data_IF_709082112998
#
_entry.id   IF_709082112998
#
_cell.length_a   1.000
_cell.length_b   1.000
_cell.length_c   1.000
_cell.angle_alpha   90.00
_cell.angle_beta   90.00
_cell.angle_gamma   90.00
#
_symmetry.space_group_name_H-M   'P 1'
#
loop_
_entity.id
_entity.type
_entity.pdbx_description
1 polymer ?
#
# COMPACT_ATOMS: atom_id res chain seq x y z
N UNK A 1 -79.30 26.04 46.27
CA UNK A 1 -78.71 24.57 46.29
C UNK A 1 -77.37 24.29 46.47
N UNK A 2 -77.14 23.66 47.55
CA UNK A 2 -76.46 22.22 48.08
C UNK A 2 -75.30 21.96 47.00
N UNK A 3 -74.22 21.79 47.36
CA UNK A 3 -72.99 21.18 48.13
C UNK A 3 -71.80 21.29 48.34
N UNK A 4 -71.30 21.30 49.25
CA UNK A 4 -70.40 20.69 49.66
C UNK A 4 -69.13 20.04 49.79
N UNK A 5 -67.91 20.43 49.74
CA UNK A 5 -66.73 19.89 50.23
C UNK A 5 -66.05 19.43 49.36
N UNK A 6 -64.46 20.09 49.65
CA UNK A 6 -63.34 19.08 50.45
C UNK A 6 -61.94 20.15 50.09
N UNK A 7 -61.36 19.78 51.69
CA UNK A 7 -59.75 20.00 51.87
C UNK A 7 -59.00 18.95 51.35
N UNK A 8 -57.63 19.41 50.49
CA UNK A 8 -56.74 18.92 49.97
C UNK A 8 -55.87 20.06 50.35
N UNK A 9 -54.61 19.98 50.93
CA UNK A 9 -53.58 20.61 51.47
C UNK A 9 -52.31 19.97 50.02
N UNK A 10 -51.61 20.53 49.38
CA UNK A 10 -50.93 20.44 48.73
C UNK A 10 -49.65 20.83 49.34
N UNK A 11 -48.48 19.57 49.44
CA UNK A 11 -47.11 20.36 49.84
C UNK A 11 -46.44 19.84 48.73
N UNK A 12 -46.04 21.27 48.36
CA UNK A 12 -44.56 21.47 47.44
C UNK A 12 -43.41 21.14 48.02
N UNK A 13 -43.04 19.50 47.37
CA UNK A 13 -42.14 19.31 47.38
C UNK A 13 -40.86 19.59 46.11
N UNK A 14 -39.57 19.97 46.99
CA UNK A 14 -38.89 20.91 45.97
C UNK A 14 -37.81 19.60 45.91
N UNK A 15 -37.68 18.76 44.55
CA UNK A 15 -36.94 18.21 44.14
C UNK A 15 -35.50 19.21 43.46
N UNK A 16 -34.71 18.91 44.08
CA UNK A 16 -33.25 19.66 43.67
C UNK A 16 -32.84 18.39 43.00
N UNK A 17 -32.88 18.62 41.45
CA UNK A 17 -32.08 18.00 40.28
C UNK A 17 -30.58 18.32 40.86
N UNK A 18 -29.88 17.74 41.88
CA UNK A 18 -28.70 17.93 41.65
C UNK A 18 -27.81 17.23 40.40
N UNK A 19 -27.60 18.35 39.91
CA UNK A 19 -26.60 18.21 38.34
C UNK A 19 -25.48 17.38 38.64
N UNK A 20 -24.96 16.48 38.72
CA UNK A 20 -23.54 15.71 39.02
C UNK A 20 -23.37 15.83 37.16
N UNK A 21 -22.19 16.98 36.97
CA UNK A 21 -21.73 16.66 36.05
C UNK A 21 -20.74 15.73 36.30
N UNK A 22 -20.78 15.00 35.50
CA UNK A 22 -19.89 13.44 35.05
C UNK A 22 -19.04 14.32 34.28
N UNK A 23 -17.59 14.68 34.88
CA UNK A 23 -16.92 15.12 34.15
C UNK A 23 -16.11 13.90 33.30
N UNK A 24 -16.51 13.82 32.06
CA UNK A 24 -15.51 12.46 31.24
C UNK A 24 -14.21 12.93 32.16
N UNK A 25 -13.76 11.89 32.52
CA UNK A 25 -12.24 11.15 32.67
C UNK A 25 -11.68 11.95 31.14
N UNK A 26 -10.92 12.74 30.52
CA UNK A 26 -10.24 12.73 29.44
C UNK A 26 -8.91 11.48 29.49
N UNK A 27 -9.50 10.55 28.16
CA UNK A 27 -8.75 9.63 28.13
C UNK A 27 -6.94 9.89 28.54
N UNK A 28 -7.00 9.04 29.89
CA UNK A 28 -5.28 9.33 30.21
C UNK A 28 -4.39 9.07 29.27
N UNK A 29 -4.47 8.26 28.46
CA UNK A 29 -3.68 7.89 27.16
C UNK A 29 -4.78 7.88 26.34
N UNK A 30 -3.86 8.45 24.61
CA UNK A 30 -3.97 7.85 23.27
C UNK A 30 -3.05 7.60 22.63
N UNK A 31 -3.47 7.00 21.65
CA UNK A 31 -2.82 6.24 20.71
C UNK A 31 -3.49 6.60 19.55
N UNK A 32 -2.42 7.29 18.51
CA UNK A 32 -2.59 8.27 17.08
C UNK A 32 -1.68 6.66 16.78
N UNK A 33 -2.22 6.23 15.51
CA UNK A 33 -1.79 5.54 14.62
C UNK A 33 -2.53 6.15 12.91
N UNK A 34 -0.85 5.39 11.92
CA UNK A 34 -0.91 6.08 10.55
C UNK A 34 -0.56 4.92 9.67
N UNK A 35 -1.20 4.68 8.53
CA UNK A 35 0.17 4.59 7.17
C UNK A 35 0.73 5.60 6.43
N UNK A 36 2.18 4.74 6.33
CA UNK A 36 3.09 6.10 5.76
C UNK A 36 3.10 6.52 4.93
N UNK A 37 2.40 5.62 3.52
CA UNK A 37 2.53 6.02 2.39
C UNK A 37 0.90 6.36 1.62
N UNK A 38 -0.09 6.55 2.75
CA UNK A 38 -1.76 6.85 2.52
C UNK A 38 -2.26 5.64 1.50
N UNK A 39 -1.73 5.06 0.23
CA UNK A 39 -2.00 3.44 -0.14
C UNK A 39 -0.54 3.04 -0.56
N UNK A 40 -0.55 1.31 0.10
CA UNK A 40 0.34 0.76 -1.03
C UNK A 40 0.09 0.16 -1.91
N UNK A 41 0.72 -0.03 -3.26
CA UNK A 41 0.70 -0.73 -4.27
C UNK A 41 0.89 -1.83 -4.52
N UNK A 42 0.12 -2.99 -5.16
CA UNK A 42 1.02 -4.24 -4.92
C UNK A 42 0.23 -4.83 -6.39
N UNK A 43 1.02 -5.77 -7.31
CA UNK A 43 0.76 -6.25 -8.68
C UNK A 43 -0.35 -7.85 -7.87
N UNK A 44 -1.08 -7.97 -9.15
CA UNK A 44 -2.20 -8.90 -9.04
C UNK A 44 -1.85 -10.09 -9.11
N UNK A 45 -0.72 -10.56 -9.88
CA UNK A 45 0.18 -11.56 -9.80
C UNK A 45 1.85 -11.52 -9.74
N UNK A 46 2.52 -12.60 -8.83
CA UNK A 46 3.66 -12.44 -9.03
C UNK A 46 4.33 -13.74 -10.01
N UNK A 47 3.97 -13.83 -11.17
CA UNK A 47 4.08 -15.07 -12.22
C UNK A 47 5.23 -14.85 -13.09
N UNK A 48 5.13 -13.64 -13.15
CA UNK A 48 5.72 -13.54 -14.67
C UNK A 48 6.95 -12.12 -14.15
N UNK A 49 6.21 -10.86 -13.20
CA UNK A 49 6.87 -9.86 -12.98
C UNK A 49 6.62 -9.22 -11.86
N UNK A 50 7.23 -8.92 -10.81
CA UNK A 50 6.73 -7.94 -9.88
C UNK A 50 7.36 -6.46 -10.08
N UNK A 51 6.62 -5.10 -9.58
CA UNK A 51 7.18 -4.06 -9.39
C UNK A 51 6.86 -3.79 -8.03
N UNK A 52 5.98 -4.30 -7.18
CA UNK A 52 5.73 -4.04 -5.84
C UNK A 52 5.43 -5.28 -4.91
N UNK A 53 5.61 -6.26 -3.92
CA UNK A 53 4.87 -6.74 -3.24
C UNK A 53 4.02 -6.15 -2.26
N UNK A 54 2.94 -7.20 -1.57
CA UNK A 54 2.11 -7.42 -0.52
C UNK A 54 3.10 -6.68 0.53
N UNK A 55 2.53 -5.41 0.69
CA UNK A 55 3.06 -4.41 1.66
C UNK A 55 2.02 -3.78 2.28
N UNK A 56 2.68 -3.28 3.72
CA UNK A 56 2.08 -2.08 4.31
C UNK A 56 2.93 -1.43 5.60
N UNK A 57 2.69 -0.64 6.21
CA UNK A 57 3.68 0.11 7.34
C UNK A 57 2.42 0.57 8.20
N UNK A 58 2.32 0.07 9.32
CA UNK A 58 2.12 1.11 10.76
C UNK A 58 2.64 2.13 11.02
N UNK A 59 2.54 3.10 11.87
CA UNK A 59 3.45 3.73 12.71
C UNK A 59 2.35 4.62 14.04
N UNK A 60 2.80 4.40 14.95
CA UNK A 60 1.79 4.51 15.89
C UNK A 60 2.74 5.55 17.34
N UNK A 61 1.95 6.52 17.48
CA UNK A 61 2.39 7.18 18.76
C UNK A 61 1.71 7.21 19.95
N UNK A 62 2.20 7.01 20.85
CA UNK A 62 1.47 6.82 22.22
C UNK A 62 1.77 8.10 23.18
N UNK A 63 0.32 8.52 23.79
CA UNK A 63 0.54 9.72 24.83
C UNK A 63 -0.15 9.74 26.12
N UNK A 64 0.88 9.71 27.00
CA UNK A 64 0.16 9.02 28.77
C UNK A 64 0.14 10.18 29.63
N UNK A 65 -0.68 10.37 30.12
CA UNK A 65 -0.69 11.66 31.34
C UNK A 65 -0.40 13.05 30.20
N UNK A 66 -0.47 13.56 28.66
CA UNK A 66 -0.61 14.25 28.33
C UNK A 66 0.93 14.24 27.54
N UNK A 67 1.56 13.23 27.91
CA UNK A 67 2.84 13.23 27.45
C UNK A 67 3.09 12.03 26.38
N UNK A 68 4.38 12.83 24.85
CA UNK A 68 4.19 11.28 24.18
C UNK A 68 5.34 10.50 24.70
N UNK A 69 5.51 9.54 24.89
CA UNK A 69 6.19 7.95 25.59
C UNK A 69 7.40 8.41 24.24
N UNK A 70 8.52 8.66 24.78
CA UNK A 70 9.68 8.26 23.81
C UNK A 70 10.64 7.68 24.41
N UNK A 71 10.03 6.28 25.21
CA UNK A 71 10.93 4.93 25.34
C UNK A 71 10.33 4.27 25.02
N UNK A 72 10.24 3.16 24.98
CA UNK A 72 9.77 1.52 24.92
C UNK A 72 9.58 1.15 26.31
N UNK A 73 10.49 1.34 26.91
CA UNK A 73 10.10 1.06 29.15
C UNK A 73 8.67 1.87 28.91
N UNK A 74 7.83 0.34 29.63
CA UNK A 74 6.61 0.79 30.31
C UNK A 74 5.35 0.38 29.51
N UNK A 75 5.48 0.28 27.93
CA UNK A 75 4.37 -0.01 27.10
C UNK A 75 4.74 -1.07 26.50
N UNK A 76 3.67 -1.59 25.85
CA UNK A 76 3.77 -2.32 24.05
C UNK A 76 2.44 -2.08 23.35
N UNK A 77 3.12 -2.22 22.13
CA UNK A 77 1.78 -1.96 21.02
C UNK A 77 1.60 -3.23 20.02
N UNK A 78 0.67 -3.54 19.79
CA UNK A 78 0.04 -4.85 18.96
C UNK A 78 -0.99 -3.75 17.78
N UNK A 79 -1.07 -4.95 16.67
CA UNK A 79 -2.23 -4.33 15.81
C UNK A 79 -2.13 -5.67 15.43
N UNK A 80 -4.03 -5.73 15.33
CA UNK A 80 -4.81 -7.16 15.01
C UNK A 80 -5.79 -6.31 14.31
N UNK A 81 -6.35 -7.46 13.07
CA UNK A 81 -7.32 -6.95 12.07
C UNK A 81 -9.09 -6.78 12.76
N UNK A 82 -9.74 -5.60 12.02
CA UNK A 82 -11.20 -5.77 13.02
C UNK A 82 -11.86 -5.59 11.56
N UNK A 83 -13.50 -5.85 11.63
CA UNK A 83 -13.97 -5.69 10.79
C UNK A 83 -14.40 -4.05 10.35
N UNK A 84 -14.67 -4.20 9.19
CA UNK A 84 -15.23 -2.55 9.14
C UNK A 84 -16.90 -2.57 9.48
N UNK A 85 -17.35 -1.21 9.31
CA UNK A 85 -18.80 -1.28 9.13
C UNK A 85 -19.88 -2.13 8.56
N UNK A 86 -19.35 -2.67 7.42
CA UNK A 86 -19.84 -3.45 6.38
C UNK A 86 -19.63 -5.26 7.05
N UNK A 87 -19.09 -5.62 7.67
CA UNK A 87 -18.21 -6.79 8.15
C UNK A 87 -17.25 -7.52 7.72
N UNK A 88 -16.25 -6.55 6.35
CA UNK A 88 -15.54 -6.75 6.08
C UNK A 88 -14.08 -7.13 6.47
N UNK A 89 -13.32 -8.24 6.85
CA UNK A 89 -11.92 -7.98 7.73
C UNK A 89 -11.20 -8.86 7.21
N UNK A 90 -10.12 -8.77 7.07
CA UNK A 90 -8.72 -8.64 6.47
C UNK A 90 -7.91 -9.23 7.44
N UNK A 91 -7.88 -10.56 8.06
CA UNK A 91 -6.49 -11.00 9.19
C UNK A 91 -5.45 -11.70 8.35
N UNK A 92 -5.58 -12.22 7.17
CA UNK A 92 -4.53 -13.19 6.50
C UNK A 92 -4.17 -12.71 4.96
N UNK A 93 -3.20 -12.54 5.13
CA UNK A 93 -2.76 -12.55 3.15
C UNK A 93 -2.86 -13.71 2.50
N UNK A 94 -3.05 -15.14 3.02
CA UNK A 94 -2.62 -16.84 2.47
C UNK A 94 -3.69 -16.65 2.18
N UNK A 95 -3.53 -17.25 0.65
CA UNK A 95 -4.49 -17.98 -0.22
C UNK A 95 -5.11 -17.12 -1.20
N UNK A 96 -4.35 -15.39 -1.02
CA UNK A 96 -5.31 -14.26 -1.99
C UNK A 96 -3.73 -13.52 -2.46
N UNK A 97 -3.67 -14.89 -3.94
CA UNK A 97 -2.62 -15.14 -4.91
C UNK A 97 -1.70 -15.86 -4.81
N UNK A 98 -0.65 -15.45 -5.61
CA UNK A 98 0.73 -16.57 -5.81
C UNK A 98 2.02 -16.04 -5.06
N UNK A 99 1.49 -14.62 -4.31
CA UNK A 99 2.87 -14.16 -3.33
C UNK A 99 4.04 -15.32 -2.69
N UNK A 100 3.47 -16.05 -2.12
CA UNK A 100 4.23 -16.88 -1.07
C UNK A 100 4.77 -17.66 -1.96
N UNK A 101 4.10 -17.99 -3.19
CA UNK A 101 5.30 -19.24 -4.12
C UNK A 101 6.31 -18.56 -5.04
N UNK A 102 6.17 -17.47 -5.17
CA UNK A 102 7.07 -16.60 -5.72
C UNK A 102 7.97 -15.37 -4.95
N UNK A 103 7.90 -15.26 -4.01
CA UNK A 103 8.56 -14.07 -2.40
C UNK A 103 9.83 -14.70 -2.43
N UNK A 104 10.77 -15.93 -2.68
CA UNK A 104 11.92 -16.22 -2.83
C UNK A 104 12.16 -16.22 -4.03
N UNK A 105 11.82 -16.32 -5.16
CA UNK A 105 12.47 -15.72 -6.54
C UNK A 105 12.26 -14.87 -7.21
N UNK A 106 11.87 -13.84 -6.58
CA UNK A 106 11.23 -12.38 -6.69
C UNK A 106 12.45 -11.67 -5.59
N UNK A 107 12.19 -12.11 -4.52
CA UNK A 107 12.84 -11.13 -3.24
C UNK A 107 13.61 -11.67 -2.62
N UNK A 108 14.23 -13.10 -2.84
CA UNK A 108 15.40 -14.17 -1.96
C UNK A 108 14.57 -14.27 -0.92
N UNK A 109 13.20 -14.06 -0.67
CA UNK A 109 12.72 -14.30 0.88
C UNK A 109 12.58 -15.90 1.17
N UNK A 110 12.80 -16.38 2.36
CA UNK A 110 12.62 -17.44 2.35
C UNK A 110 11.07 -17.04 3.58
N UNK A 111 9.84 -16.98 3.19
CA UNK A 111 9.19 -16.92 4.11
C UNK A 111 8.36 -18.69 4.25
N UNK A 112 9.22 -19.00 5.73
CA UNK A 112 8.54 -19.97 6.30
C UNK A 112 7.13 -20.69 6.89
N UNK A 113 6.56 -19.63 6.94
CA UNK A 113 5.11 -19.51 7.26
C UNK A 113 4.02 -18.75 6.31
N UNK A 114 2.96 -19.22 6.93
CA UNK A 114 1.81 -18.52 6.17
C UNK A 114 1.81 -16.25 6.60
N UNK A 115 1.50 -15.50 6.20
CA UNK A 115 1.33 -14.40 6.78
C UNK A 115 2.44 -13.52 7.00
N UNK A 116 3.65 -14.07 6.69
CA UNK A 116 4.92 -13.80 6.83
C UNK A 116 5.45 -12.09 6.05
N UNK A 117 5.93 -11.49 6.95
CA UNK A 117 6.07 -9.73 6.05
C UNK A 117 7.73 -9.96 5.18
N UNK A 118 8.13 -9.09 4.32
CA UNK A 118 9.29 -9.11 4.05
C UNK A 118 10.08 -8.59 5.02
N UNK A 119 9.82 -7.45 5.65
CA UNK A 119 10.49 -6.65 7.02
C UNK A 119 10.28 -7.16 8.24
N UNK A 120 9.77 -8.30 8.63
CA UNK A 120 9.50 -9.22 9.37
C UNK A 120 8.11 -8.84 10.43
N UNK A 121 7.22 -7.69 10.14
CA UNK A 121 5.77 -8.00 10.55
C UNK A 121 4.97 -8.97 9.92
N UNK A 122 4.07 -9.55 10.54
CA UNK A 122 3.46 -10.43 9.84
C UNK A 122 1.95 -10.28 10.15
N UNK A 123 0.95 -10.54 8.97
CA UNK A 123 -0.46 -10.48 9.00
C UNK A 123 -1.00 -11.08 10.54
N UNK A 124 -1.84 -10.99 11.06
CA UNK A 124 -2.06 -11.39 12.39
C UNK A 124 -3.13 -13.14 12.30
N UNK A 125 -3.39 -13.55 11.05
CA UNK A 125 -3.58 -14.72 10.70
C UNK A 125 -4.92 -15.10 10.98
N UNK A 126 -5.16 -16.38 10.50
CA UNK A 126 -6.41 -16.75 10.98
C UNK A 126 -7.36 -16.40 11.60
N UNK A 127 -6.37 -16.68 12.96
CA UNK A 127 -6.83 -16.90 14.58
C UNK A 127 -6.50 -15.36 14.71
N UNK A 128 -6.33 -14.36 14.05
CA UNK A 128 -6.27 -12.83 14.27
C UNK A 128 -5.46 -12.64 15.56
N UNK A 129 -3.88 -13.19 15.73
CA UNK A 129 -3.28 -13.10 16.46
C UNK A 129 -2.64 -11.55 16.74
N UNK A 130 -2.93 -11.27 17.76
CA UNK A 130 -2.42 -9.57 18.30
C UNK A 130 -0.60 -9.73 17.68
N UNK A 131 -0.32 -8.78 16.55
CA UNK A 131 1.13 -9.04 16.48
C UNK A 131 1.74 -7.46 16.53
N UNK A 132 3.03 -7.79 17.49
CA UNK A 132 3.90 -6.88 18.29
C UNK A 132 4.70 -5.86 17.24
N UNK A 133 4.40 -4.35 17.98
CA UNK A 133 5.24 -3.34 16.76
C UNK A 133 6.26 -3.15 17.87
N UNK A 134 7.43 -2.53 16.55
CA UNK A 134 8.42 -2.23 17.12
C UNK A 134 8.67 -0.92 17.66
N UNK A 135 9.49 -0.28 18.76
CA UNK A 135 9.75 1.18 19.04
C UNK A 135 11.00 1.48 18.54
N UNK A 136 10.81 2.66 17.85
CA UNK A 136 11.94 3.39 16.97
C UNK A 136 11.93 4.86 17.61
N UNK A 137 13.29 4.96 18.45
CA UNK A 137 13.62 6.39 18.79
C UNK A 137 14.01 7.06 17.41
N UNK A 138 14.45 6.49 16.39
CA UNK A 138 15.24 7.11 15.07
C UNK A 138 14.54 6.35 13.82
N UNK A 139 14.29 6.91 12.86
CA UNK A 139 13.95 6.38 11.59
C UNK A 139 15.14 6.47 10.89
N UNK A 140 15.60 5.98 9.90
CA UNK A 140 16.53 6.01 8.34
C UNK A 140 15.55 6.25 6.91
N UNK A 141 14.71 7.59 6.99
CA UNK A 141 14.08 7.24 6.00
C UNK A 141 15.09 7.65 4.29
N UNK A 142 16.05 8.02 4.26
CA UNK A 142 17.03 7.94 2.86
C UNK A 142 18.20 7.21 3.68
N UNK A 143 19.42 6.83 2.44
CA UNK A 143 20.84 6.18 2.77
C UNK A 143 21.59 8.09 3.55
N UNK A 144 22.02 7.71 4.99
CA UNK A 144 22.68 8.91 5.34
C UNK A 144 21.84 9.75 6.40
N UNK A 145 20.26 9.79 6.12
CA UNK A 145 19.43 10.58 6.72
C UNK A 145 19.00 9.48 8.41
N UNK A 146 18.84 10.32 9.21
CA UNK A 146 18.33 9.69 10.24
C UNK A 146 17.36 11.08 11.07
N UNK A 147 16.35 10.72 11.74
CA UNK A 147 15.54 11.37 12.12
C UNK A 147 14.76 11.07 13.31
N UNK A 148 14.84 11.63 14.45
CA UNK A 148 13.90 11.44 15.83
C UNK A 148 12.67 11.14 15.62
N UNK A 149 11.92 10.24 15.62
CA UNK A 149 10.73 9.66 15.61
C UNK A 149 9.45 9.47 16.73
N UNK A 150 10.49 8.46 17.84
CA UNK A 150 9.62 8.35 19.47
C UNK A 150 8.27 7.78 19.09
N UNK A 151 8.45 6.79 18.30
CA UNK A 151 6.82 5.89 17.89
C UNK A 151 7.25 4.58 17.88
N UNK A 152 6.06 3.59 17.84
CA UNK A 152 6.21 2.06 17.36
C UNK A 152 5.93 2.32 15.77
N UNK A 153 6.19 1.21 15.48
CA UNK A 153 6.54 0.87 13.84
C UNK A 153 6.11 -0.14 13.70
N UNK A 154 5.34 -1.42 12.64
CA UNK A 154 5.06 -2.45 12.32
C UNK A 154 5.71 -2.11 10.66
N UNK A 155 5.77 -2.68 9.50
CA UNK A 155 6.48 -2.61 8.59
C UNK A 155 7.07 -4.04 7.77
N UNK A 156 6.25 -3.69 6.55
CA UNK A 156 6.25 -4.97 5.48
C UNK A 156 5.18 -6.07 5.87
N UNK A 157 4.16 -5.27 6.23
CA UNK A 157 2.90 -6.17 6.59
C UNK A 157 2.37 -6.75 4.87
N UNK A 158 2.56 -8.19 5.11
CA UNK A 158 1.49 -8.66 3.47
C UNK A 158 0.63 -8.27 3.10
N UNK A 159 0.07 -7.36 3.34
CA UNK A 159 -1.64 -7.29 3.32
C UNK A 159 -1.60 -6.97 1.94
N UNK A 160 -2.76 -7.43 1.75
CA UNK A 160 -3.88 -7.84 0.18
C UNK A 160 -5.36 -6.82 0.09
N UNK A 161 -5.49 -6.29 -0.75
CA UNK A 161 -6.84 -5.52 -1.46
C UNK A 161 -8.50 -6.43 -1.35
N UNK A 162 -8.09 -8.10 -0.57
CA UNK A 162 -8.64 -8.67 -0.40
C UNK A 162 -9.40 -9.09 0.96
N UNK A 163 -10.33 -9.31 1.14
CA UNK A 163 -10.48 -9.39 2.60
C UNK A 163 -11.17 -11.50 2.52
N UNK A 164 -11.01 -11.60 4.10
CA UNK A 164 -10.39 -13.10 4.18
C UNK A 164 -12.01 -14.13 3.54
N UNK A 165 -12.96 -13.07 3.20
CA UNK A 165 -14.29 -13.77 2.11
C UNK A 165 -13.94 -14.26 0.50
N UNK A 166 -12.46 -13.24 0.44
CA UNK A 166 -12.06 -13.00 -0.96
C UNK A 166 -12.58 -11.91 -1.52
N UNK A 167 -13.48 -10.88 -0.71
CA UNK A 167 -14.27 -9.66 -1.59
C UNK A 167 -13.29 -8.66 -1.68
N UNK A 168 -13.43 -7.95 -2.45
CA UNK A 168 -12.59 -6.98 -2.70
C UNK A 168 -12.48 -5.81 -1.51
N UNK A 169 -11.47 -5.21 -0.82
CA UNK A 169 -11.52 -4.13 0.57
C UNK A 169 -10.25 -3.45 0.11
N UNK A 170 -10.12 -2.45 -0.54
CA UNK A 170 -9.03 -1.72 -0.47
C UNK A 170 -8.44 -0.77 0.42
N UNK A 171 -9.65 -1.23 1.62
CA UNK A 171 -9.63 0.20 3.14
C UNK A 171 -9.65 -0.90 4.01
N UNK A 172 -8.62 -2.01 4.23
CA UNK A 172 -8.88 -2.93 5.68
C UNK A 172 -8.37 -2.13 6.71
N UNK A 173 -9.40 -2.59 8.11
CA UNK A 173 -8.74 -1.81 9.59
C UNK A 173 -8.22 -2.80 10.26
N UNK A 174 -6.95 -2.05 10.80
CA UNK A 174 -6.49 -2.89 11.76
C UNK A 174 -6.49 -1.90 13.14
N UNK A 175 -6.85 -2.92 13.79
CA UNK A 175 -6.56 -2.52 15.42
C UNK A 175 -5.19 -2.24 15.99
N UNK A 176 -4.89 -0.87 16.80
CA UNK A 176 -3.72 -0.55 17.78
C UNK A 176 -4.36 -0.85 19.29
N UNK A 177 -3.54 -1.63 19.54
CA UNK A 177 -3.40 -2.06 20.99
C UNK A 177 -2.43 -1.29 22.26
N UNK A 178 -2.46 -0.74 22.82
CA UNK A 178 -1.40 0.02 23.91
C UNK A 178 -0.91 -0.73 25.32
N UNK A 179 -0.76 -1.54 26.25
CA UNK A 179 -0.75 -2.06 26.67
C UNK A 179 0.19 -1.50 28.09
N UNK A 180 -0.17 -1.61 29.32
CA UNK A 180 1.20 -1.17 30.22
C UNK A 180 1.72 -2.42 30.64
N UNK A 181 2.67 -2.31 31.53
CA UNK A 181 3.45 -3.65 31.73
C UNK A 181 3.02 -4.50 32.93
N UNK A 182 1.56 -4.60 33.12
CA UNK A 182 0.37 -4.91 33.72
C UNK A 182 -0.10 -6.18 33.00
N UNK A 183 -0.43 -6.04 31.40
CA UNK A 183 -1.01 -6.39 30.54
C UNK A 183 -2.42 -5.42 30.33
N UNK A 184 -2.79 -4.63 31.21
CA UNK A 184 -3.80 -3.77 30.96
C UNK A 184 -3.75 -2.93 29.39
N UNK A 185 -4.96 -2.94 28.93
CA UNK A 185 -4.79 -1.65 28.03
C UNK A 185 -5.35 -0.59 28.25
N UNK A 186 -4.64 0.65 27.73
CA UNK A 186 -4.67 1.52 28.11
C UNK A 186 -5.04 2.71 27.15
N UNK A 187 -4.99 2.41 25.86
CA UNK A 187 -5.59 3.43 24.51
C UNK A 187 -5.86 2.06 23.76
N UNK A 188 -6.60 2.47 22.51
CA UNK A 188 -6.90 1.71 21.04
C UNK A 188 -7.32 2.71 20.40
N UNK A 189 -6.99 2.19 19.16
CA UNK A 189 -7.10 2.92 17.94
C UNK A 189 -7.32 1.99 16.59
N UNK A 190 -8.22 2.29 15.86
CA UNK A 190 -8.91 1.58 14.75
C UNK A 190 -8.09 2.34 13.17
N UNK A 191 -7.49 1.63 12.93
CA UNK A 191 -6.61 2.66 11.32
C UNK A 191 -7.12 2.29 10.43
N UNK A 192 -6.66 2.50 9.39
CA UNK A 192 -7.26 2.08 7.61
C UNK A 192 -5.61 1.58 7.27
N UNK A 193 -5.58 0.48 6.48
CA UNK A 193 -4.23 0.07 6.06
C UNK A 193 -4.40 0.27 4.49
N UNK A 194 -4.78 0.73 3.50
CA UNK A 194 -4.94 0.99 2.46
C UNK A 194 -4.51 0.33 1.23
N UNK A 195 -4.69 -0.38 0.33
CA UNK A 195 -3.86 -1.49 -0.54
C UNK A 195 -4.56 -1.30 -1.53
N UNK A 196 -3.81 -1.50 -2.85
CA UNK A 196 -4.62 -1.63 -4.31
C UNK A 196 -3.69 -2.38 -4.85
N UNK A 197 -4.31 -3.24 -5.93
CA UNK A 197 -3.75 -4.19 -7.13
C UNK A 197 -4.17 -3.45 -8.84
N UNK A 198 -4.85 -2.18 -8.44
CA UNK A 198 -5.72 -1.41 -10.26
C UNK A 198 -4.95 -0.54 -10.82
N UNK A 199 -3.22 -1.10 -10.71
CA UNK A 199 -2.44 -0.55 -11.98
C UNK A 199 -2.89 -1.50 -13.21
N UNK A 200 -3.30 -0.91 -14.44
CA UNK A 200 -4.15 -1.25 -15.49
C UNK A 200 -3.30 -1.77 -16.69
N UNK A 201 -1.87 -1.82 -16.19
CA UNK A 201 -0.58 -2.35 -17.77
C UNK A 201 -1.83 -2.91 -18.79
N UNK A 202 -2.86 -3.64 -18.83
CA UNK A 202 -3.43 -4.44 -20.08
C UNK A 202 -4.30 -3.25 -20.58
N UNK A 203 -4.38 -1.93 -20.42
CA UNK A 203 -5.56 -0.71 -20.95
C UNK A 203 -4.70 -0.74 -22.46
N UNK A 204 -2.98 -0.86 -22.50
CA UNK A 204 -2.17 -0.79 -23.63
C UNK A 204 -1.31 -2.09 -23.87
N UNK A 205 -1.30 -3.46 -22.77
CA UNK A 205 -0.28 -4.26 -23.24
C UNK A 205 -1.26 -5.45 -23.27
N UNK A 206 -2.49 -5.57 -23.48
CA UNK A 206 -3.23 -6.51 -24.20
C UNK A 206 -3.18 -6.31 -25.45
N UNK A 207 -3.46 -7.62 -26.07
CA UNK A 207 -3.60 -7.92 -27.57
C UNK A 207 -4.72 -6.87 -28.24
N UNK A 208 -4.08 -6.27 -28.94
CA UNK A 208 -5.02 -5.29 -30.01
C UNK A 208 -5.61 -4.36 -29.28
N UNK A 209 -4.94 -3.65 -28.18
CA UNK A 209 -5.15 -2.69 -27.49
C UNK A 209 -4.68 -1.34 -27.67
N UNK A 210 -3.37 -1.29 -27.95
CA UNK A 210 -2.75 -0.21 -28.67
C UNK A 210 -1.52 -0.24 -29.18
N UNK A 211 -1.24 0.15 -30.75
CA UNK A 211 -0.29 -0.36 -31.84
C UNK A 211 0.99 -0.40 -30.89
N UNK A 212 1.31 1.42 -30.41
CA UNK A 212 2.68 1.79 -29.38
C UNK A 212 3.38 0.83 -28.84
N UNK A 213 2.63 -0.28 -27.85
CA UNK A 213 2.60 -1.54 -26.94
C UNK A 213 2.57 -2.43 -27.60
N UNK A 214 2.57 -2.91 -28.51
CA UNK A 214 3.08 -3.78 -29.80
C UNK A 214 4.27 -4.32 -29.92
N UNK A 215 4.48 -5.53 -29.10
CA UNK A 215 6.36 -6.41 -29.32
C UNK A 215 6.54 -5.97 -30.80
N UNK A 216 7.82 -6.02 -31.18
CA UNK A 216 8.13 -6.16 -32.92
C UNK A 216 7.86 -7.35 -33.19
N UNK A 217 7.34 -8.86 -32.49
CA UNK A 217 7.21 -9.81 -32.71
C UNK A 217 5.37 -9.83 -32.91
N UNK A 218 5.01 -9.02 -32.76
CA UNK A 218 3.49 -9.05 -32.55
C UNK A 218 2.68 -10.00 -30.98
N UNK A 219 1.64 -8.95 -30.93
CA UNK A 219 1.13 -9.67 -29.34
C UNK A 219 1.01 -10.89 -29.52
N UNK A 220 1.51 -10.92 -27.98
CA UNK A 220 1.63 -12.83 -27.38
C UNK A 220 0.29 -12.36 -26.56
N UNK A 221 -0.51 -14.11 -27.24
CA UNK A 221 -2.00 -14.23 -26.82
C UNK A 221 -1.72 -15.56 -25.72
N UNK A 222 -2.03 -15.29 -24.91
CA UNK A 222 -2.46 -16.45 -23.61
C UNK A 222 -4.14 -16.45 -23.03
N UNK A 223 -3.86 -18.03 -22.28
CA UNK A 223 -5.60 -18.10 -22.13
C UNK A 223 -5.66 -17.60 -20.31
N UNK A 224 -5.01 -17.48 -20.10
CA UNK A 224 -4.70 -16.25 -18.81
C UNK A 224 -4.56 -14.88 -19.71
N UNK A 225 -5.87 -14.04 -18.88
CA UNK A 225 -5.48 -12.53 -19.23
C UNK A 225 -4.54 -11.76 -18.59
N UNK A 226 -4.89 -12.34 -16.96
CA UNK A 226 -3.32 -11.58 -16.42
C UNK A 226 -2.03 -11.79 -16.92
N UNK A 227 -1.63 -12.85 -17.48
CA UNK A 227 -0.57 -13.73 -18.05
C UNK A 227 -0.38 -12.81 -19.39
N UNK A 228 -1.15 -12.45 -20.10
CA UNK A 228 -0.69 -12.35 -21.36
C UNK A 228 -0.43 -10.99 -21.59
N UNK A 229 -1.13 -9.59 -21.09
CA UNK A 229 -0.49 -8.41 -20.62
C UNK A 229 0.46 -8.14 -20.19
N UNK A 230 1.42 -9.21 -18.97
CA UNK A 230 2.39 -9.10 -18.90
C UNK A 230 3.66 -9.82 -18.92
N UNK A 231 2.96 -10.54 -20.00
CA UNK A 231 4.35 -11.31 -21.04
C UNK A 231 4.24 -10.14 -22.46
N UNK A 232 3.24 -9.66 -22.95
CA UNK A 232 3.44 -8.02 -24.10
C UNK A 232 4.56 -7.06 -23.51
N UNK A 233 3.99 -7.06 -21.49
CA UNK A 233 4.74 -6.03 -21.50
C UNK A 233 6.58 -6.30 -21.19
N UNK A 234 6.99 -7.77 -20.87
CA UNK A 234 8.29 -7.63 -20.76
C UNK A 234 8.95 -7.85 -22.60
N UNK A 235 8.22 -8.37 -23.44
CA UNK A 235 8.57 -8.47 -24.79
C UNK A 235 8.75 -6.86 -25.60
N UNK A 236 8.12 -6.06 -25.03
CA UNK A 236 8.37 -4.83 -25.06
C UNK A 236 9.43 -4.09 -24.66
N UNK A 237 9.67 -4.20 -23.77
CA UNK A 237 10.91 -4.32 -22.79
C UNK A 237 12.02 -4.76 -23.43
N UNK A 238 12.31 -5.93 -23.85
CA UNK A 238 12.99 -6.95 -24.33
C UNK A 238 13.45 -6.06 -25.69
N UNK A 239 12.56 -5.84 -26.45
CA UNK A 239 12.75 -5.14 -27.76
C UNK A 239 13.38 -3.64 -27.83
N UNK A 240 13.24 -3.14 -26.89
CA UNK A 240 13.88 -1.65 -26.66
C UNK A 240 15.10 -1.77 -25.62
N UNK A 241 15.25 -2.69 -24.96
CA UNK A 241 16.53 -2.65 -24.27
C UNK A 241 17.68 -3.18 -25.06
N UNK A 242 16.84 -4.69 -26.22
CA UNK A 242 18.23 -4.84 -26.91
C UNK A 242 18.82 -3.67 -27.98
N UNK A 243 17.44 -3.05 -28.39
CA UNK A 243 18.19 -2.15 -29.84
C UNK A 243 18.75 -0.98 -29.43
N UNK A 244 18.51 -0.14 -28.15
CA UNK A 244 18.87 0.88 -27.11
C UNK A 244 20.26 0.78 -26.25
N UNK A 245 19.81 -0.41 -25.46
CA UNK A 245 21.20 -0.88 -24.48
C UNK A 245 21.71 -2.06 -25.00
N UNK A 246 21.99 -2.62 -25.56
CA UNK A 246 22.11 -4.37 -25.91
C UNK A 246 23.48 -4.55 -24.73
N UNK A 247 24.81 -4.26 -24.71
CA UNK A 247 25.51 -4.32 -24.16
C UNK A 247 25.48 -4.23 -22.27
N UNK A 248 24.52 -2.89 -22.16
CA UNK A 248 24.47 -2.98 -20.68
C UNK A 248 23.31 -4.19 -20.23
N UNK A 249 22.19 -4.36 -21.06
CA UNK A 249 21.02 -5.07 -21.02
C UNK A 249 21.58 -6.54 -20.51
N UNK A 250 22.68 -7.13 -21.74
CA UNK A 250 23.12 -8.30 -21.71
C UNK A 250 23.83 -8.37 -20.39
N UNK A 251 25.09 -7.66 -19.66
CA UNK A 251 25.45 -7.86 -18.45
C UNK A 251 24.31 -7.72 -17.71
N UNK A 252 22.94 -6.76 -17.35
CA UNK A 252 22.61 -6.92 -16.13
C UNK A 252 21.70 -8.07 -16.50
N UNK A 253 20.98 -8.70 -17.55
CA UNK A 253 20.42 -9.95 -17.23
C UNK A 253 21.42 -11.10 -16.66
N UNK A 254 22.65 -11.11 -17.46
CA UNK A 254 23.69 -12.17 -16.78
C UNK A 254 24.05 -12.09 -15.43
N UNK A 255 23.91 -10.54 -14.83
CA UNK A 255 24.36 -10.48 -13.29
C UNK A 255 23.00 -10.83 -12.53
N UNK A 256 22.11 -10.95 -13.25
CA UNK A 256 20.36 -11.36 -12.24
C UNK A 256 20.06 -12.84 -12.32
N UNK A 257 21.51 -13.28 -13.30
CA UNK A 257 20.75 -14.67 -13.50
C UNK A 257 19.63 -15.43 -14.53
N UNK A 258 19.19 -14.42 -15.46
CA UNK A 258 18.10 -13.69 -16.43
C UNK A 258 18.51 -14.68 -17.65
N UNK A 259 17.26 -15.00 -18.65
CA UNK A 259 17.95 -15.61 -19.65
C UNK A 259 18.87 -14.25 -20.16
N UNK A 260 19.69 -14.75 -21.45
CA UNK A 260 20.18 -13.82 -22.30
C UNK A 260 19.57 -13.73 -23.53
N UNK A 261 18.77 -14.26 -23.84
CA UNK A 261 17.32 -13.96 -24.29
C UNK A 261 16.30 -12.80 -24.25
N UNK A 262 16.46 -12.26 -22.64
CA UNK A 262 15.89 -11.54 -22.08
C UNK A 262 14.76 -11.92 -21.16
N UNK A 263 13.41 -10.81 -20.82
CA UNK A 263 13.20 -10.96 -19.73
C UNK A 263 11.48 -12.08 -19.72
N UNK A 264 11.47 -11.44 -20.95
CA UNK A 264 9.87 -12.60 -21.80
C UNK A 264 9.81 -13.55 -21.87
N UNK A 265 11.96 -14.57 -22.13
CA UNK A 265 12.27 -15.46 -22.19
C UNK A 265 12.26 -15.93 -20.55
N UNK A 266 12.66 -15.18 -19.58
CA UNK A 266 12.80 -15.76 -18.27
C UNK A 266 11.43 -15.94 -17.72
N UNK A 267 10.54 -15.11 -17.74
CA UNK A 267 8.90 -15.54 -17.38
C UNK A 267 8.52 -16.83 -18.20
N UNK A 268 9.03 -16.63 -18.83
CA UNK A 268 8.03 -17.90 -20.02
C UNK A 268 9.17 -19.51 -19.86
N UNK A 269 10.10 -19.22 -19.17
CA UNK A 269 10.96 -20.78 -18.36
C UNK A 269 10.63 -20.83 -16.94
N UNK A 270 9.62 -19.95 -16.22
CA UNK A 270 9.55 -20.06 -14.96
C UNK A 270 9.94 -19.30 -13.87
N UNK A 271 10.81 -18.52 -14.41
CA UNK A 271 11.63 -17.17 -13.80
C UNK A 271 11.26 -15.91 -13.32
N UNK A 272 10.45 -15.28 -12.76
CA UNK A 272 9.79 -14.14 -12.53
C UNK A 272 10.84 -13.24 -12.45
N UNK A 273 10.56 -11.92 -12.98
CA UNK A 273 11.54 -11.11 -12.69
C UNK A 273 10.89 -9.82 -12.07
N UNK A 274 11.81 -9.51 -11.21
CA UNK A 274 11.65 -8.46 -10.26
C UNK A 274 12.42 -7.10 -10.66
N UNK A 275 11.34 -5.94 -11.14
CA UNK A 275 12.26 -5.01 -12.38
C UNK A 275 13.06 -3.99 -11.25
N UNK A 276 12.74 -4.61 -9.59
CA UNK A 276 13.79 -3.80 -8.89
C UNK A 276 15.13 -4.49 -8.68
N UNK A 277 15.19 -5.52 -9.40
CA UNK A 277 16.77 -6.18 -10.13
C UNK A 277 17.97 -5.46 -10.25
N UNK A 278 17.08 -4.64 -11.31
CA UNK A 278 17.99 -4.31 -12.34
C UNK A 278 18.02 -1.86 -12.29
N UNK A 279 16.39 -1.84 -12.02
CA UNK A 279 15.97 -0.38 -11.56
C UNK A 279 15.70 0.25 -10.12
N UNK A 280 16.71 0.85 -9.89
CA UNK A 280 16.64 2.32 -8.76
C UNK A 280 15.32 1.82 -8.33
N UNK A 281 14.87 1.19 -6.96
CA UNK A 281 13.81 1.08 -5.88
C UNK A 281 13.47 1.68 -4.68
N UNK A 282 13.18 3.36 -4.50
CA UNK A 282 12.95 3.96 -3.06
C UNK A 282 12.12 3.06 -2.21
N UNK A 283 10.89 2.15 -2.95
CA UNK A 283 10.40 1.72 -1.95
C UNK A 283 10.49 0.12 -1.46
N UNK A 284 11.53 0.05 -2.50
CA UNK A 284 12.28 -1.58 -1.96
C UNK A 284 13.63 -1.33 -1.49
N UNK A 285 13.82 0.25 -1.09
CA UNK A 285 15.58 0.39 -0.76
C UNK A 285 16.92 -0.46 -2.31
N UNK A 286 16.26 -0.74 -3.15
CA UNK A 286 17.35 -0.96 -3.93
C UNK A 286 18.00 0.08 -5.24
N UNK A 287 19.55 -0.32 -5.20
CA UNK A 287 20.36 0.89 -6.25
C UNK A 287 19.75 0.48 -7.48
N UNK A 288 19.99 1.09 -8.77
CA UNK A 288 20.37 0.81 -10.29
C UNK A 288 21.31 0.18 -10.05
N UNK A 289 21.58 -1.08 -11.42
CA UNK A 289 22.28 -1.75 -12.26
C UNK A 289 23.19 -0.92 -12.59
N UNK A 290 24.85 -1.09 -11.70
CA UNK A 290 26.06 -0.37 -12.42
C UNK A 290 26.58 -1.38 -13.53
N UNK A 291 26.91 -0.98 -14.15
CA UNK A 291 27.95 -2.18 -15.55
C UNK A 291 29.32 -2.12 -14.72
N UNK A 292 30.13 -3.36 -14.62
CA UNK A 292 31.22 -3.77 -14.32
C UNK A 292 32.06 -3.17 -15.20
N UNK A 293 31.39 -3.42 -16.26
CA UNK A 293 32.07 -3.91 -17.70
C UNK A 293 32.52 -1.89 -18.82
N UNK A 294 32.13 -1.27 -17.89
CA UNK A 294 31.59 0.25 -18.48
C UNK A 294 30.49 0.43 -19.16
N UNK A 295 29.55 -0.33 -19.38
CA UNK A 295 28.22 0.38 -20.29
C UNK A 295 27.19 1.40 -19.68
N UNK A 296 27.61 1.60 -18.63
CA UNK A 296 26.76 2.59 -17.90
C UNK A 296 25.77 2.18 -16.61
N UNK A 297 25.29 3.21 -16.36
CA UNK A 297 23.84 2.26 -15.66
C UNK A 297 22.68 2.42 -15.62
N UNK A 298 21.52 1.42 -14.82
CA UNK A 298 20.78 1.45 -15.25
C UNK A 298 19.50 2.91 -14.41
N UNK A 299 18.94 3.27 -16.05
CA UNK A 299 17.62 4.10 -14.86
C UNK A 299 17.21 4.05 -13.82
N UNK A 300 16.49 4.96 -12.64
CA UNK A 300 15.70 4.47 -12.10
C UNK A 300 14.14 3.65 -12.38
N UNK A 301 13.66 3.04 -11.40
CA UNK A 301 12.41 2.19 -11.78
C UNK A 301 11.08 3.71 -12.49
N UNK A 302 11.25 4.85 -11.64
CA UNK A 302 10.57 5.71 -11.48
C UNK A 302 10.77 6.38 -13.05
N UNK A 303 12.17 7.23 -13.55
CA UNK A 303 12.36 7.40 -14.59
C UNK A 303 12.44 6.54 -15.81
N UNK A 304 12.56 5.42 -16.10
CA UNK A 304 12.20 4.23 -16.91
C UNK A 304 10.62 4.61 -17.26
N UNK A 305 9.97 4.36 -16.10
CA UNK A 305 8.74 4.22 -16.24
C UNK A 305 7.50 5.46 -16.87
N UNK A 306 7.95 6.79 -15.83
CA UNK A 306 7.53 7.95 -16.60
C UNK A 306 8.35 8.53 -17.75
N UNK A 307 9.48 8.10 -18.48
CA UNK A 307 10.17 8.46 -19.88
C UNK A 307 9.59 7.76 -20.68
N UNK A 308 9.55 6.64 -20.27
CA UNK A 308 8.94 5.89 -21.72
C UNK A 308 7.40 5.90 -22.26
N UNK A 309 6.43 6.30 -20.83
CA UNK A 309 4.82 6.29 -21.01
C UNK A 309 4.93 7.74 -21.12
N UNK A 310 5.64 9.32 -20.27
CA UNK A 310 4.85 10.17 -20.73
C UNK A 310 3.90 10.65 -22.18
N UNK A 311 5.16 10.39 -23.22
CA UNK A 311 4.34 10.76 -24.76
C UNK A 311 3.65 9.53 -25.77
N UNK A 312 2.98 8.70 -24.63
CA UNK A 312 2.16 7.60 -25.32
C UNK A 312 0.82 8.70 -25.32
N UNK A 313 0.22 8.35 -25.81
CA UNK A 313 -1.43 8.79 -26.57
C UNK A 313 -2.31 8.00 -25.83
N UNK A 314 -3.24 7.62 -24.99
CA UNK A 314 -4.39 7.17 -24.39
C UNK A 314 -5.58 7.03 -25.14
N UNK A 315 -6.26 6.13 -24.97
CA UNK A 315 -7.86 6.22 -26.17
C UNK A 315 -8.52 7.28 -25.86
N UNK A 316 -8.06 8.41 -25.20
CA UNK A 316 -8.64 9.77 -25.05
C UNK A 316 -8.00 10.68 -26.27
N UNK A 317 -6.75 10.20 -26.44
CA UNK A 317 -6.54 10.90 -27.27
C UNK A 317 -5.23 12.00 -26.85
N UNK A 318 -5.17 11.52 -25.57
CA UNK A 318 -4.08 12.68 -24.56
C UNK A 318 -3.26 11.72 -24.25
N UNK A 319 -1.88 12.70 -24.38
CA UNK A 319 -1.08 12.18 -23.60
C UNK A 319 -0.88 11.71 -22.35
N UNK A 320 -0.21 10.72 -21.87
CA UNK A 320 -0.30 10.25 -20.21
C UNK A 320 0.21 11.51 -19.24
N UNK A 321 1.05 12.23 -20.19
CA UNK A 321 1.81 13.38 -19.21
C UNK A 321 1.30 14.52 -19.53
N UNK A 322 0.16 14.61 -20.33
CA UNK A 322 -0.88 15.71 -20.28
C UNK A 322 -0.97 15.86 -18.99
N UNK A 323 -1.16 17.72 -18.72
CA UNK A 323 -1.41 18.19 -17.08
C UNK A 323 -3.10 17.94 -16.94
N UNK A 324 -4.26 17.65 -17.90
CA UNK A 324 -5.15 17.80 -17.92
C UNK A 324 -5.89 16.46 -17.98
N UNK A 325 -5.09 15.35 -18.61
CA UNK A 325 -5.22 13.80 -18.69
C UNK A 325 -4.92 13.54 -16.93
N UNK A 326 -5.77 13.36 -15.90
CA UNK A 326 -5.66 12.93 -14.56
C UNK A 326 -6.00 11.54 -14.93
N UNK A 327 -6.77 10.77 -15.37
CA UNK A 327 -6.82 9.68 -15.78
C UNK A 327 -6.02 8.75 -16.47
N UNK A 328 -5.05 9.09 -16.90
CA UNK A 328 -3.51 8.61 -17.03
C UNK A 328 -3.10 8.20 -16.25
N UNK A 329 -2.56 8.77 -14.82
CA UNK A 329 -2.08 8.81 -14.04
C UNK A 329 -2.84 7.68 -12.62
N UNK A 330 -3.99 6.94 -13.03
CA UNK A 330 -4.67 6.41 -13.04
C UNK A 330 -4.94 4.93 -13.32
N UNK A 331 -3.86 4.73 -14.50
CA UNK A 331 -3.71 3.41 -15.40
C UNK A 331 -2.46 3.24 -14.58
N UNK A 332 -1.55 3.75 -14.25
CA UNK A 332 0.10 3.49 -13.67
C UNK A 332 -0.33 3.42 -11.66
N UNK A 333 -1.15 4.39 -11.18
CA UNK A 333 -1.75 4.44 -9.80
C UNK A 333 -2.76 4.11 -9.19
N UNK A 334 -3.18 3.56 -7.84
CA UNK A 334 -4.43 3.35 -8.02
C UNK A 334 -5.13 4.53 -7.42
N UNK A 335 -6.62 4.57 -7.87
CA UNK A 335 -7.17 5.79 -7.60
C UNK A 335 -8.39 5.96 -8.48
N UNK A 336 -8.56 5.07 -9.71
CA UNK A 336 -9.94 5.00 -10.89
C UNK A 336 -11.10 4.74 -9.83
N UNK A 337 -11.01 3.28 -9.45
CA UNK A 337 -12.05 3.18 -8.42
C UNK A 337 -11.80 3.00 -6.51
N UNK A 338 -10.16 3.04 -6.21
CA UNK A 338 -9.95 2.86 -4.70
C UNK A 338 -9.45 4.76 -4.51
N UNK A 339 -9.87 5.66 -4.98
CA UNK A 339 -10.53 6.98 -5.32
C UNK A 339 -8.79 7.33 -4.63
N UNK A 340 -7.60 7.35 -4.37
CA UNK A 340 -6.58 7.34 -3.99
C UNK A 340 -6.69 8.72 -2.78
N UNK A 341 -6.57 9.74 -4.24
CA UNK A 341 -6.91 11.49 -3.63
C UNK A 341 -8.00 11.70 -2.66
N UNK A 342 -6.93 11.67 -1.47
CA UNK A 342 -7.92 11.54 -0.42
C UNK A 342 -7.65 12.59 0.52
N UNK A 343 -8.65 12.95 1.79
CA UNK A 343 -7.88 14.02 2.97
C UNK A 343 -7.68 15.07 1.98
N UNK A 344 -6.83 16.38 2.93
CA UNK A 344 -6.98 17.09 1.87
C UNK A 344 -6.82 18.25 0.27
N UNK A 345 -6.26 16.52 -0.21
CA UNK A 345 -5.91 16.62 -1.36
C UNK A 345 -7.50 16.10 -2.23
N UNK A 346 -7.85 15.18 -1.55
CA UNK A 346 -9.36 14.85 -2.25
C UNK A 346 -10.91 15.72 -1.63
N UNK A 347 -10.53 16.74 -0.82
CA UNK A 347 -11.67 17.35 -0.34
C UNK A 347 -11.40 18.87 -1.20
N UNK A 348 -10.60 19.51 -1.49
CA UNK A 348 -10.29 20.42 -2.70
C UNK A 348 -11.18 20.41 -3.90
N UNK A 349 -12.76 20.94 -3.64
CA UNK A 349 -13.37 20.82 -4.91
C UNK A 349 -13.49 22.28 -4.95
N UNK A 350 -13.69 22.85 -6.64
CA UNK A 350 -13.94 23.89 -6.90
C UNK A 350 -15.54 24.20 -6.79
N UNK A 351 -16.50 25.37 -7.43
CA UNK A 351 -17.81 25.92 -7.27
C UNK A 351 -18.08 25.08 -8.58
N UNK A 352 -17.13 24.20 -9.11
CA UNK A 352 -18.35 23.97 -10.09
C UNK A 352 -18.81 22.07 -10.25
N UNK A 353 -17.51 21.83 -8.71
CA UNK A 353 -17.91 20.49 -8.53
C UNK A 353 -16.52 19.64 -8.92
N UNK A 354 -15.54 20.28 -10.04
CA UNK A 354 -14.91 19.04 -10.22
C UNK A 354 -13.80 19.53 -9.22
N UNK A 355 -12.76 18.81 -8.89
CA UNK A 355 -11.45 18.85 -7.75
C UNK A 355 -10.66 19.97 -7.88
N UNK A 356 -10.47 20.90 -7.30
CA UNK A 356 -8.98 21.55 -7.47
C UNK A 356 -8.20 21.51 -7.18
N UNK A 357 -7.59 20.56 -6.39
CA UNK A 357 -6.16 20.11 -7.08
C UNK A 357 -6.20 18.55 -7.46
N UNK A 358 -5.28 18.44 -8.50
CA UNK A 358 -4.84 17.47 -8.99
C UNK A 358 -3.25 16.55 -8.82
N UNK A 359 -3.20 15.34 -9.28
CA UNK A 359 -1.73 15.09 -9.59
C UNK A 359 -0.62 15.44 -9.60
N UNK A 360 -1.10 16.43 -10.99
CA UNK A 360 -0.08 17.05 -12.22
C UNK A 360 -0.03 18.35 -11.30
N UNK A 361 -0.68 18.57 -10.11
CA UNK A 361 -0.62 20.26 -9.27
C UNK A 361 0.57 19.82 -8.68
N UNK A 362 1.38 18.84 -8.37
CA UNK A 362 2.46 18.78 -7.74
C UNK A 362 3.34 17.47 -8.16
N UNK A 363 2.94 16.83 -8.89
CA UNK A 363 3.86 15.36 -9.38
C UNK A 363 4.43 15.84 -10.54
N UNK A 364 4.08 17.06 -11.77
CA UNK A 364 4.05 16.93 -13.00
C UNK A 364 3.08 16.87 -14.03
#
# INVERSE_FOLDING_TARGET
>A
MRRLKSIFRDATVLAVLGLVATRALAASAALLGWNNLGMHCMDSSYSEFSILPPYNTIEAQLIVGGKLVTAPSGFSVTYEAVADPNGSINTTSTGKGNWYANAFDLYGAVLTDADQGLAGCDMPGTGNHPQPMRFEADNVPAPGVSTPVSWFHAEGIPLTPYDDAGLKNTYPLMRLVARDMLGHIIAQSDIVLPVSDEMDCKACHAPGSHPDAEPAAGWITDANVEREYRLNVLAVHDDREFAAHTALYAESLSANGLNAAGLYASARAGTPVLCAACHASEALGKPSFQSTAGHGAVPSLTQSMHAFHAEVTDTSGMKLDDSRNRSACYQCHPGSSTRCLRGAMGSAVAADGSLAMQCQSCHG
#
